data_IF_835340297843
#
_entry.id   IF_835340297843
#
_cell.length_a   1.000
_cell.length_b   1.000
_cell.length_c   1.000
_cell.angle_alpha   90.00
_cell.angle_beta   90.00
_cell.angle_gamma   90.00
#
_symmetry.space_group_name_H-M   'P 1'
#
loop_
_entity.id
_entity.type
_entity.pdbx_description
1 polymer ?
#
# COMPACT_ATOMS: atom_id res chain seq x y z
N UNK A 1 -3.05 22.96 38.90
CA UNK A 1 -2.46 22.08 39.44
C UNK A 1 -1.08 22.43 39.83
N UNK A 2 -0.22 22.23 38.75
CA UNK A 2 1.29 22.52 38.35
C UNK A 2 1.95 23.41 39.42
N UNK A 3 1.02 24.87 39.54
CA UNK A 3 1.68 25.62 40.12
C UNK A 3 1.37 25.22 41.83
N UNK A 4 0.42 25.00 42.22
CA UNK A 4 -0.20 24.67 43.60
C UNK A 4 0.97 23.47 44.63
N UNK A 5 1.50 22.15 43.13
CA UNK A 5 2.20 21.47 44.25
C UNK A 5 3.91 21.89 44.61
N UNK A 6 4.09 22.76 43.61
CA UNK A 6 5.49 22.91 43.17
C UNK A 6 5.84 24.31 44.59
N UNK A 7 4.42 25.09 45.17
CA UNK A 7 4.16 26.01 46.31
C UNK A 7 4.43 25.10 47.60
N UNK A 8 3.84 24.14 47.66
CA UNK A 8 3.73 23.38 48.66
C UNK A 8 4.84 22.51 48.86
N UNK A 9 5.41 22.37 48.17
CA UNK A 9 7.20 21.64 48.51
C UNK A 9 7.97 22.34 48.51
N UNK A 10 7.91 23.63 48.42
CA UNK A 10 8.43 24.68 48.67
C UNK A 10 8.55 25.02 49.93
N UNK A 11 6.99 25.21 50.67
CA UNK A 11 6.61 25.49 51.47
C UNK A 11 7.48 24.30 52.95
N UNK A 12 6.98 23.53 52.53
CA UNK A 12 7.37 22.29 53.03
C UNK A 12 8.98 22.42 53.28
N UNK A 13 9.40 22.42 52.40
CA UNK A 13 10.83 22.28 52.33
C UNK A 13 11.61 23.66 53.31
N UNK A 14 11.03 24.58 53.09
CA UNK A 14 11.58 25.85 53.91
C UNK A 14 11.11 25.83 54.83
N UNK A 15 9.57 25.47 55.46
CA UNK A 15 8.77 25.61 57.07
C UNK A 15 9.51 24.44 57.80
N UNK A 16 9.82 22.67 57.56
CA UNK A 16 10.39 21.87 58.16
C UNK A 16 11.45 22.22 59.06
N UNK A 17 13.06 22.93 58.10
CA UNK A 17 14.09 23.59 58.85
C UNK A 17 13.46 24.59 59.89
N UNK A 18 12.77 25.50 59.57
CA UNK A 18 12.39 26.72 60.70
C UNK A 18 11.70 26.14 61.79
N UNK A 19 10.68 24.79 62.03
CA UNK A 19 9.79 24.60 62.53
C UNK A 19 10.84 23.52 63.56
N UNK A 20 11.89 22.69 62.95
CA UNK A 20 12.82 21.83 63.94
C UNK A 20 13.81 23.19 64.24
N UNK A 21 13.87 23.84 64.09
CA UNK A 21 14.93 25.19 64.73
C UNK A 21 14.02 25.72 65.57
N UNK A 22 13.05 26.10 65.32
CA UNK A 22 11.95 26.39 66.77
C UNK A 22 11.77 25.34 67.77
N UNK A 23 11.47 24.29 67.72
CA UNK A 23 11.83 23.06 68.56
C UNK A 23 13.16 22.73 69.45
N UNK A 24 13.90 22.89 68.71
CA UNK A 24 15.61 23.26 69.16
C UNK A 24 15.85 24.28 69.89
N UNK A 25 15.24 25.32 70.14
CA UNK A 25 15.48 26.30 70.58
C UNK A 25 14.57 26.50 72.02
N UNK A 26 13.99 25.85 71.86
CA UNK A 26 12.85 25.78 73.04
C UNK A 26 13.29 24.52 74.27
N UNK A 27 13.32 23.62 73.43
CA UNK A 27 13.77 22.35 74.68
C UNK A 27 15.69 22.10 74.29
N UNK A 28 15.62 22.54 75.59
CA UNK A 28 17.18 22.23 75.73
C UNK A 28 17.88 20.52 75.83
N UNK A 29 17.89 20.51 74.37
CA UNK A 29 18.84 19.33 73.92
C UNK A 29 20.03 19.62 73.46
N UNK A 30 21.25 18.99 74.15
CA UNK A 30 22.62 19.45 74.13
C UNK A 30 22.68 19.08 72.41
N UNK A 31 22.97 20.13 71.61
CA UNK A 31 22.68 20.18 70.22
C UNK A 31 23.83 20.25 69.31
N UNK A 32 25.27 20.27 69.36
CA UNK A 32 26.39 20.38 68.66
C UNK A 32 26.47 20.05 67.45
N UNK A 33 26.06 18.64 67.06
CA UNK A 33 26.51 17.62 66.12
C UNK A 33 25.22 16.99 65.26
N UNK A 34 24.28 16.12 66.20
CA UNK A 34 22.96 15.93 65.82
C UNK A 34 22.26 16.15 64.51
N UNK A 35 22.20 17.52 64.55
CA UNK A 35 21.18 18.48 63.49
C UNK A 35 22.28 18.43 61.83
N UNK A 36 23.67 18.77 62.18
CA UNK A 36 24.19 18.76 60.88
C UNK A 36 24.00 17.14 60.25
N UNK A 37 24.51 16.11 60.77
CA UNK A 37 23.43 14.59 60.08
C UNK A 37 22.34 14.46 59.85
N UNK A 38 21.66 15.16 60.41
CA UNK A 38 19.67 15.62 60.03
C UNK A 38 19.74 16.39 58.91
N UNK A 39 20.36 17.77 59.16
CA UNK A 39 20.04 18.39 58.63
C UNK A 39 21.15 17.79 56.62
N UNK A 40 22.20 17.33 56.71
CA UNK A 40 22.82 16.43 55.53
C UNK A 40 21.63 15.43 55.07
N UNK A 41 21.70 14.48 56.00
CA UNK A 41 20.61 13.42 55.27
C UNK A 41 19.69 14.08 54.79
N UNK A 42 18.93 15.27 55.39
CA UNK A 42 17.51 15.68 54.55
C UNK A 42 18.19 16.22 52.96
N UNK A 43 18.87 17.53 53.23
CA UNK A 43 19.40 17.67 52.18
C UNK A 43 19.89 16.94 50.66
N UNK A 44 20.43 15.96 51.57
CA UNK A 44 21.24 14.18 50.62
C UNK A 44 20.27 13.63 49.98
N UNK A 45 18.98 13.52 50.40
CA UNK A 45 17.52 13.01 50.30
C UNK A 45 16.44 13.92 49.24
N UNK A 46 16.92 15.14 49.09
CA UNK A 46 16.43 16.22 48.19
C UNK A 46 17.03 15.93 47.24
N UNK A 47 18.40 16.59 46.99
CA UNK A 47 19.04 16.07 45.87
C UNK A 47 19.21 14.94 45.29
N UNK A 48 19.04 13.18 46.24
CA UNK A 48 18.97 12.68 45.57
C UNK A 48 17.89 12.84 44.49
N UNK A 49 16.36 12.42 45.03
CA UNK A 49 15.38 12.31 44.82
C UNK A 49 15.61 13.26 43.22
N UNK A 50 15.74 14.50 43.31
CA UNK A 50 15.74 15.51 42.13
C UNK A 50 16.60 14.72 41.10
N UNK A 51 17.79 14.07 41.03
CA UNK A 51 18.79 13.52 40.77
C UNK A 51 18.26 12.02 39.80
N UNK A 52 17.53 11.67 40.81
CA UNK A 52 16.60 9.97 40.26
C UNK A 52 15.69 10.47 39.11
N UNK A 53 15.09 11.60 39.66
CA UNK A 53 13.75 12.28 38.95
C UNK A 53 14.08 12.57 37.65
N UNK A 54 15.25 13.07 37.50
CA UNK A 54 15.94 13.84 36.06
C UNK A 54 16.61 12.39 35.15
N UNK A 55 17.14 11.59 35.62
CA UNK A 55 17.73 10.11 35.40
C UNK A 55 16.56 10.09 35.24
N UNK A 56 15.17 9.47 35.69
CA UNK A 56 13.99 8.58 35.35
C UNK A 56 13.26 9.43 33.62
N UNK A 57 13.13 10.58 34.13
CA UNK A 57 12.28 11.94 32.93
C UNK A 57 13.45 11.29 31.63
N UNK A 58 14.82 11.30 31.96
CA UNK A 58 15.99 11.08 30.64
C UNK A 58 15.35 10.19 30.06
N UNK A 59 15.49 8.66 30.91
CA UNK A 59 15.16 7.36 30.40
C UNK A 59 13.81 6.91 29.88
N UNK A 60 12.65 7.84 30.65
CA UNK A 60 11.67 8.48 29.78
C UNK A 60 11.15 8.43 28.45
N UNK A 61 11.83 9.64 28.33
CA UNK A 61 11.77 10.56 27.29
C UNK A 61 12.62 9.51 26.18
N UNK A 62 13.94 9.14 26.07
CA UNK A 62 14.48 8.33 25.69
C UNK A 62 13.70 6.94 24.86
N UNK A 63 13.21 6.27 26.06
CA UNK A 63 12.37 4.82 25.73
C UNK A 63 11.10 5.31 24.78
N UNK A 64 10.51 6.49 24.71
CA UNK A 64 9.32 6.94 24.03
C UNK A 64 10.20 7.25 22.63
N UNK A 65 10.77 7.89 22.76
CA UNK A 65 11.66 8.26 21.53
C UNK A 65 11.78 6.86 20.46
N UNK A 66 12.63 5.71 21.04
CA UNK A 66 12.84 4.83 20.80
C UNK A 66 11.62 3.75 20.17
N UNK A 67 10.57 3.46 20.75
CA UNK A 67 9.09 3.17 20.53
C UNK A 67 8.66 3.77 19.25
N UNK A 68 8.71 5.57 19.00
CA UNK A 68 8.11 5.62 17.86
C UNK A 68 8.97 5.95 16.97
N UNK A 69 10.42 5.53 16.75
CA UNK A 69 11.07 5.30 16.03
C UNK A 69 10.78 3.81 15.34
N UNK A 70 10.99 2.75 16.45
CA UNK A 70 10.55 1.59 15.83
C UNK A 70 9.28 1.28 15.48
N UNK A 71 8.20 1.81 15.73
CA UNK A 71 6.88 1.92 15.36
C UNK A 71 6.92 2.38 13.25
N UNK A 72 7.75 3.38 13.48
CA UNK A 72 7.91 4.24 12.18
C UNK A 72 8.82 3.55 10.95
N UNK A 73 9.42 2.61 11.47
CA UNK A 73 10.46 1.21 10.95
C UNK A 73 10.06 0.52 10.61
N UNK A 74 8.71 0.10 11.34
CA UNK A 74 7.89 -0.88 11.11
C UNK A 74 7.17 -0.59 10.14
N UNK A 75 6.34 0.27 10.25
CA UNK A 75 5.43 1.19 9.20
C UNK A 75 6.51 0.92 7.80
N UNK A 76 7.32 1.59 7.80
CA UNK A 76 7.58 1.56 6.32
C UNK A 76 8.51 0.43 6.03
N UNK A 77 8.85 -0.87 6.65
CA UNK A 77 9.10 -2.02 5.84
C UNK A 77 7.53 -2.91 5.80
N UNK A 78 6.48 -2.54 6.20
CA UNK A 78 5.12 -2.77 5.79
C UNK A 78 4.97 -2.48 4.50
N UNK A 79 5.14 -1.38 4.33
CA UNK A 79 5.31 -0.83 3.37
C UNK A 79 5.81 -0.94 2.15
N UNK A 80 7.01 -1.48 2.12
CA UNK A 80 8.30 -1.66 1.08
C UNK A 80 7.55 -3.67 1.09
N UNK A 81 7.04 -4.05 2.23
CA UNK A 81 7.21 -5.45 1.43
C UNK A 81 5.28 -5.40 0.63
N UNK A 82 4.36 -4.84 0.74
CA UNK A 82 3.76 -4.69 -0.22
C UNK A 82 4.03 -3.97 -1.73
N UNK A 83 4.73 -3.10 -1.21
CA UNK A 83 5.19 -2.64 -2.88
C UNK A 83 6.08 -3.23 -3.61
N UNK A 84 7.14 -4.38 -3.08
CA UNK A 84 6.91 -5.96 -3.78
C UNK A 84 6.29 -6.56 -4.28
N UNK A 85 5.02 -6.58 -3.52
CA UNK A 85 3.45 -7.58 -3.99
C UNK A 85 3.04 -6.71 -5.50
N UNK A 86 3.20 -5.47 -5.15
CA UNK A 86 1.85 -4.25 -6.48
C UNK A 86 2.78 -4.38 -7.37
N UNK A 87 4.07 -3.74 -7.35
CA UNK A 87 4.68 -3.48 -8.41
C UNK A 87 5.13 -4.16 -8.85
N UNK A 88 5.33 -5.74 -9.36
CA UNK A 88 5.99 -6.71 -10.25
C UNK A 88 4.02 -6.71 -10.77
N UNK A 89 2.92 -6.46 -10.37
CA UNK A 89 1.58 -7.08 -10.83
C UNK A 89 1.08 -5.73 -12.13
N UNK A 90 2.04 -4.69 -11.48
CA UNK A 90 1.36 -3.06 -12.32
C UNK A 90 2.45 -3.45 -13.70
N UNK A 91 3.71 -3.76 -13.55
CA UNK A 91 4.24 -4.13 -14.56
C UNK A 91 3.65 -5.42 -15.35
N UNK A 92 3.58 -6.34 -15.13
CA UNK A 92 2.95 -7.64 -15.49
C UNK A 92 1.37 -6.41 -16.23
N UNK A 93 0.70 -5.86 -15.70
CA UNK A 93 -0.49 -5.20 -16.14
C UNK A 93 -0.39 -4.50 -17.88
N UNK A 94 1.16 -3.66 -17.01
CA UNK A 94 1.41 -2.87 -18.42
C UNK A 94 1.72 -3.77 -19.81
N UNK A 95 2.82 -4.74 -19.58
CA UNK A 95 3.08 -5.64 -20.64
C UNK A 95 1.49 -6.22 -21.19
N UNK A 96 0.30 -6.79 -20.73
CA UNK A 96 -0.36 -7.24 -21.19
C UNK A 96 -1.60 -6.11 -22.15
N UNK A 97 -1.51 -4.66 -21.53
CA UNK A 97 -2.14 -3.87 -21.92
C UNK A 97 -1.57 -3.02 -23.16
N UNK A 98 -0.13 -2.70 -23.08
CA UNK A 98 0.97 -1.96 -24.17
C UNK A 98 1.62 -2.26 -24.58
N UNK A 99 2.52 -3.04 -23.90
CA UNK A 99 3.74 -3.86 -24.48
C UNK A 99 3.11 -4.82 -25.58
N UNK A 100 2.82 -5.71 -25.45
CA UNK A 100 3.37 -7.24 -25.51
C UNK A 100 3.74 -7.96 -25.07
N UNK A 101 4.12 -9.50 -25.41
CA UNK A 101 5.24 -10.35 -25.06
C UNK A 101 5.87 -10.71 -26.15
N UNK A 102 6.69 -11.52 -25.79
CA UNK A 102 7.42 -11.83 -27.10
C UNK A 102 6.61 -12.87 -28.15
N UNK A 103 5.43 -13.69 -27.42
CA UNK A 103 4.77 -14.28 -27.90
C UNK A 103 2.99 -13.96 -28.09
N UNK A 104 3.11 -12.89 -27.32
CA UNK A 104 1.56 -12.15 -27.52
C UNK A 104 1.57 -10.78 -27.93
N UNK A 105 0.28 -10.36 -28.56
CA UNK A 105 -0.01 -9.27 -28.93
C UNK A 105 -0.84 -8.34 -27.52
N UNK A 106 -0.53 -7.46 -27.13
CA UNK A 106 -1.24 -6.47 -26.37
C UNK A 106 -2.43 -6.54 -26.47
N UNK A 107 -3.54 -6.08 -25.51
CA UNK A 107 -5.05 -6.78 -25.15
C UNK A 107 -5.43 -5.86 -26.56
N UNK A 108 -5.03 -4.95 -26.98
CA UNK A 108 -6.38 -3.89 -27.95
C UNK A 108 -5.97 -4.03 -29.16
N UNK A 109 -4.88 -4.93 -29.62
CA UNK A 109 -4.07 -5.27 -30.95
C UNK A 109 -4.40 -6.42 -31.13
N UNK A 110 -5.04 -7.22 -30.01
CA UNK A 110 -5.80 -8.44 -30.34
C UNK A 110 -7.10 -8.37 -30.24
N UNK A 111 -7.96 -7.52 -29.60
CA UNK A 111 -8.91 -7.05 -29.62
C UNK A 111 -9.46 -6.36 -31.51
N UNK A 112 -8.40 -5.83 -31.97
CA UNK A 112 -8.45 -5.10 -33.26
C UNK A 112 -8.40 -5.89 -34.08
N UNK A 113 -7.45 -6.67 -33.91
CA UNK A 113 -6.98 -8.15 -35.05
C UNK A 113 -8.41 -8.97 -35.30
N UNK A 114 -8.92 -9.48 -34.16
CA UNK A 114 -9.72 -10.16 -34.23
C UNK A 114 -11.34 -9.77 -34.80
N UNK A 115 -11.72 -8.41 -34.94
CA UNK A 115 -12.71 -7.54 -35.57
C UNK A 115 -12.13 -7.79 -36.98
N UNK A 116 -10.71 -7.23 -37.53
CA UNK A 116 -10.27 -6.81 -38.76
C UNK A 116 -10.55 -8.31 -39.29
N UNK A 117 -9.95 -9.55 -38.92
CA UNK A 117 -9.74 -10.97 -39.81
C UNK A 117 -11.41 -11.59 -39.92
N UNK A 118 -12.47 -11.15 -38.53
CA UNK A 118 -13.91 -11.64 -38.60
C UNK A 118 -14.27 -10.81 -39.77
N UNK A 119 -14.52 -9.41 -40.17
CA UNK A 119 -14.78 -8.70 -40.87
C UNK A 119 -14.37 -9.16 -42.14
N UNK A 120 -12.98 -9.33 -42.58
CA UNK A 120 -12.49 -10.07 -43.90
C UNK A 120 -13.16 -11.43 -44.26
N UNK A 121 -13.09 -11.96 -43.53
CA UNK A 121 -13.51 -13.40 -43.54
C UNK A 121 -15.34 -13.95 -44.06
N UNK A 122 -15.68 -12.74 -43.10
CA UNK A 122 -17.26 -11.97 -43.98
C UNK A 122 -17.53 -11.89 -45.10
N UNK A 123 -16.62 -10.54 -45.23
CA UNK A 123 -16.63 -10.04 -46.96
C UNK A 123 -16.43 -11.01 -48.07
N UNK A 124 -15.03 -12.16 -47.36
CA UNK A 124 -15.19 -13.05 -48.35
C UNK A 124 -15.80 -14.66 -48.75
N UNK A 125 -16.87 -14.18 -48.06
CA UNK A 125 -17.66 -16.02 -47.34
C UNK A 125 -18.37 -15.90 -48.48
N UNK A 126 -17.82 -16.35 -50.01
CA UNK A 126 -18.42 -16.97 -51.03
C UNK A 126 -16.86 -16.72 -52.63
N UNK A 127 -15.76 -16.17 -52.39
CA UNK A 127 -15.10 -16.10 -53.09
C UNK A 127 -13.77 -17.09 -53.28
N UNK A 128 -13.31 -17.73 -51.91
CA UNK A 128 -12.33 -17.73 -51.60
C UNK A 128 -12.10 -18.83 -50.22
N UNK A 129 -12.69 -19.99 -50.33
CA UNK A 129 -12.90 -20.42 -49.37
C UNK A 129 -12.06 -20.92 -48.79
N UNK A 130 -10.62 -20.89 -49.11
CA UNK A 130 -8.94 -21.26 -48.14
C UNK A 130 -9.09 -19.92 -47.33
N UNK A 131 -9.62 -19.19 -48.39
CA UNK A 131 -8.69 -17.71 -46.87
C UNK A 131 -9.45 -17.20 -46.08
N UNK A 132 -10.68 -17.30 -46.26
CA UNK A 132 -11.48 -17.19 -45.53
C UNK A 132 -11.46 -18.15 -44.26
N UNK A 133 -11.25 -19.39 -44.73
CA UNK A 133 -10.75 -20.61 -43.10
C UNK A 133 -9.73 -19.89 -42.73
N UNK A 134 -8.76 -19.53 -43.23
CA UNK A 134 -7.51 -19.03 -42.82
C UNK A 134 -7.41 -17.62 -41.55
N UNK A 135 -8.60 -17.18 -42.16
CA UNK A 135 -8.58 -15.58 -41.29
C UNK A 135 -9.47 -16.20 -40.10
N UNK A 136 -10.32 -16.77 -40.45
CA UNK A 136 -11.02 -17.59 -39.21
C UNK A 136 -10.64 -17.82 -38.07
N UNK A 137 -9.45 -18.83 -38.35
CA UNK A 137 -8.35 -19.57 -37.63
C UNK A 137 -7.60 -18.50 -37.31
N UNK A 138 -7.14 -17.70 -37.45
CA UNK A 138 -6.44 -16.60 -37.13
C UNK A 138 -7.14 -15.43 -36.07
N UNK A 139 -8.14 -15.57 -36.71
CA UNK A 139 -9.44 -14.78 -35.31
C UNK A 139 -9.53 -15.87 -34.17
N UNK A 140 -10.28 -16.95 -34.34
CA UNK A 140 -10.10 -18.15 -33.06
C UNK A 140 -8.47 -17.67 -31.99
N UNK A 141 -7.69 -17.81 -32.95
CA UNK A 141 -6.32 -17.71 -32.15
C UNK A 141 -6.40 -16.07 -30.89
N UNK A 142 -6.99 -15.18 -32.14
CA UNK A 142 -6.41 -13.65 -31.24
C UNK A 142 -7.73 -14.07 -29.87
N UNK A 143 -8.82 -14.67 -30.00
CA UNK A 143 -9.59 -14.61 -29.28
C UNK A 143 -9.19 -15.52 -27.81
N UNK A 144 -8.46 -16.70 -28.16
CA UNK A 144 -7.71 -18.07 -27.12
C UNK A 144 -6.95 -17.07 -26.77
N UNK A 145 -5.96 -15.88 -26.98
CA UNK A 145 -4.84 -15.00 -25.96
C UNK A 145 -5.88 -13.79 -25.56
N UNK A 146 -6.80 -13.48 -26.00
CA UNK A 146 -8.03 -12.82 -25.06
C UNK A 146 -8.24 -13.05 -23.55
N UNK A 147 -8.65 -14.89 -23.81
CA UNK A 147 -9.42 -15.26 -22.68
C UNK A 147 -7.79 -15.41 -21.59
N UNK A 148 -6.84 -16.03 -22.21
CA UNK A 148 -5.55 -15.83 -21.47
C UNK A 148 -4.95 -14.77 -20.64
N UNK A 149 -5.27 -13.47 -21.37
CA UNK A 149 -4.88 -12.37 -20.69
C UNK A 149 -5.91 -12.23 -19.45
N UNK A 150 -7.22 -11.90 -19.83
CA UNK A 150 -8.94 -11.88 -18.93
C UNK A 150 -7.71 -12.72 -17.56
N UNK A 151 -7.87 -14.28 -17.60
CA UNK A 151 -7.15 -14.78 -16.55
C UNK A 151 -5.97 -14.26 -16.08
N UNK A 152 -4.94 -13.83 -16.31
CA UNK A 152 -3.62 -13.32 -15.77
C UNK A 152 -4.00 -12.01 -15.10
N UNK A 153 -5.15 -11.25 -15.72
CA UNK A 153 -5.33 -9.86 -15.21
C UNK A 153 -5.93 -10.17 -14.27
N UNK A 154 -7.16 -11.37 -14.05
CA UNK A 154 -7.79 -11.60 -12.92
C UNK A 154 -6.96 -12.24 -11.56
N UNK A 155 -5.98 -13.03 -12.07
CA UNK A 155 -4.58 -13.66 -10.99
C UNK A 155 -4.26 -12.55 -10.07
N UNK A 156 -4.02 -11.61 -10.78
CA UNK A 156 -3.11 -10.26 -10.54
C UNK A 156 -4.07 -9.28 -9.13
N UNK A 157 -5.62 -9.09 -9.92
CA UNK A 157 -6.67 -8.91 -9.07
C UNK A 157 -6.81 -9.83 -8.01
N UNK A 158 -6.86 -10.80 -7.86
CA UNK A 158 -7.02 -11.64 -6.74
C UNK A 158 -5.59 -11.41 -6.02
N UNK A 159 -4.42 -11.35 -6.07
CA UNK A 159 -3.16 -11.00 -5.32
C UNK A 159 -3.17 -10.03 -4.89
N UNK A 160 -3.71 -8.44 -5.39
CA UNK A 160 -4.03 -7.42 -4.91
C UNK A 160 -5.04 -7.20 -3.99
N UNK A 161 -5.94 -7.94 -4.13
CA UNK A 161 -7.28 -8.17 -2.92
C UNK A 161 -6.95 -8.72 -1.52
N UNK A 162 -5.64 -9.51 -1.49
CA UNK A 162 -5.22 -10.51 -0.83
C UNK A 162 -4.40 -9.93 0.37
N UNK A 163 -4.57 -8.21 -0.18
CA UNK A 163 -3.15 -7.70 0.45
C UNK A 163 -4.54 -6.95 2.03
N UNK A 164 -3.75 -7.11 3.03
CA UNK A 164 -5.02 -6.55 4.06
C UNK A 164 -4.54 -5.11 3.85
N UNK A 165 -5.43 -4.62 4.23
CA UNK A 165 -5.30 -2.51 4.27
C UNK A 165 -4.53 -2.71 5.26
N UNK A 166 -4.05 -3.10 6.24
CA UNK A 166 -3.02 -2.60 7.45
C UNK A 166 -1.43 -2.23 6.81
N UNK A 167 -1.05 -3.03 5.88
CA UNK A 167 -0.15 -2.98 4.68
C UNK A 167 -0.22 -1.75 4.26
N UNK A 168 -1.43 -1.45 3.49
CA UNK A 168 -1.30 -0.24 2.70
C UNK A 168 -1.35 0.96 3.11
N UNK A 169 0.22 1.73 2.94
CA UNK A 169 0.51 3.10 3.42
C UNK A 169 -0.89 3.98 3.32
N UNK A 170 -1.62 4.90 4.32
CA UNK A 170 -2.56 5.65 4.36
C UNK A 170 -2.10 6.81 2.95
N UNK A 171 -1.09 7.30 2.84
CA UNK A 171 -0.63 8.01 1.31
C UNK A 171 -0.90 7.15 0.15
N UNK A 172 -0.73 5.77 0.03
CA UNK A 172 -0.91 5.42 -0.79
C UNK A 172 -2.45 4.67 -0.85
N UNK A 173 -3.03 4.79 0.01
CA UNK A 173 -4.57 4.27 -0.11
C UNK A 173 -5.61 4.61 -1.26
N UNK A 174 -5.39 6.03 -1.72
CA UNK A 174 -6.53 6.43 -2.91
C UNK A 174 -5.93 5.88 -3.75
N UNK A 175 -4.71 5.41 -4.11
CA UNK A 175 -4.28 5.18 -5.89
C UNK A 175 -4.77 3.60 -5.73
N UNK A 176 -4.14 2.85 -4.34
CA UNK A 176 -4.77 1.95 -4.23
C UNK A 176 -6.24 1.44 -4.84
N UNK A 177 -6.70 1.93 -3.88
CA UNK A 177 -8.34 1.90 -4.60
C UNK A 177 -8.49 2.04 -5.65
N UNK A 178 -7.85 3.10 -6.58
CA UNK A 178 -7.93 3.21 -8.09
C UNK A 178 -7.59 2.27 -8.82
N UNK A 179 -6.85 1.30 -8.17
CA UNK A 179 -5.97 0.39 -9.14
C UNK A 179 -7.05 -0.63 -8.77
N UNK A 180 -7.45 -1.14 -7.78
CA UNK A 180 -8.76 -1.84 -7.83
C UNK A 180 -9.79 -1.78 -8.79
N UNK A 181 -10.47 -0.57 -8.88
CA UNK A 181 -11.33 0.20 -9.28
C UNK A 181 -10.76 -0.19 -10.94
N UNK A 182 -9.72 0.06 -11.80
CA UNK A 182 -9.10 0.14 -12.64
C UNK A 182 -9.28 -1.68 -13.12
N UNK A 183 -8.48 -2.54 -12.69
CA UNK A 183 -8.50 -4.07 -12.86
C UNK A 183 -10.11 -4.30 -12.71
N UNK A 184 -10.88 -3.95 -12.15
CA UNK A 184 -12.16 -4.45 -11.91
C UNK A 184 -13.17 -3.75 -13.77
N UNK A 185 -12.28 -2.71 -14.06
CA UNK A 185 -13.31 -2.03 -15.13
C UNK A 185 -12.64 -2.49 -16.46
N UNK A 186 -11.20 -2.82 -16.31
CA UNK A 186 -10.62 -3.70 -17.25
C UNK A 186 -11.05 -4.67 -17.74
N UNK A 187 -11.63 -5.79 -16.79
CA UNK A 187 -11.84 -7.18 -16.39
C UNK A 187 -13.37 -6.98 -17.05
N UNK A 188 -14.00 -5.93 -16.70
CA UNK A 188 -15.62 -5.98 -17.09
C UNK A 188 -15.50 -5.68 -18.89
N UNK A 189 -14.66 -5.13 -19.54
CA UNK A 189 -14.30 -4.46 -21.00
C UNK A 189 -14.54 -5.83 -21.46
N UNK A 190 -13.13 -6.42 -20.82
CA UNK A 190 -12.86 -8.14 -21.56
C UNK A 190 -14.14 -8.93 -21.54
N UNK A 191 -15.05 -9.18 -20.21
CA UNK A 191 -15.98 -10.00 -20.39
C UNK A 191 -16.99 -9.54 -21.14
N UNK A 192 -17.00 -7.86 -21.24
CA UNK A 192 -18.00 -7.19 -22.67
C UNK A 192 -17.84 -7.88 -24.30
N UNK A 193 -16.58 -7.85 -23.84
CA UNK A 193 -16.08 -8.05 -25.52
C UNK A 193 -16.18 -9.75 -25.86
N UNK A 194 -15.70 -10.24 -24.93
CA UNK A 194 -16.28 -12.19 -25.10
C UNK A 194 -17.49 -12.35 -24.92
N UNK A 195 -18.18 -12.09 -24.36
CA UNK A 195 -19.27 -12.24 -23.78
C UNK A 195 -20.78 -11.51 -24.28
N UNK A 196 -20.60 -10.92 -24.99
CA UNK A 196 -21.86 -9.75 -25.61
C UNK A 196 -22.99 -10.52 -25.97
N UNK A 197 -23.90 -10.61 -25.20
CA UNK A 197 -25.51 -11.29 -25.56
C UNK A 197 -25.28 -12.52 -24.68
N UNK A 198 -26.35 -13.04 -23.62
CA UNK A 198 -26.77 -13.99 -22.47
C UNK A 198 -26.58 -15.57 -23.33
N UNK A 199 -26.01 -15.36 -24.20
CA UNK A 199 -25.93 -16.92 -25.30
C UNK A 199 -24.42 -17.85 -24.63
N UNK A 200 -23.82 -17.67 -24.00
CA UNK A 200 -22.79 -18.46 -23.43
C UNK A 200 -23.01 -18.18 -21.83
N UNK A 201 -23.38 -19.34 -21.49
CA UNK A 201 -23.28 -19.57 -19.76
C UNK A 201 -21.81 -19.25 -19.53
N UNK A 202 -21.54 -18.67 -18.30
CA UNK A 202 -20.12 -18.43 -17.73
C UNK A 202 -19.13 -19.94 -17.70
N UNK A 203 -20.09 -21.04 -17.45
CA UNK A 203 -19.54 -21.91 -17.19
C UNK A 203 -19.37 -23.20 -18.66
N UNK A 204 -19.45 -22.41 -19.71
CA UNK A 204 -18.92 -22.55 -20.86
C UNK A 204 -17.53 -22.64 -21.95
N UNK A 205 -16.30 -21.61 -21.22
CA UNK A 205 -15.53 -21.15 -21.73
C UNK A 205 -14.91 -22.27 -22.73
N UNK A 206 -14.93 -23.21 -22.65
CA UNK A 206 -14.63 -24.09 -23.12
C UNK A 206 -15.47 -24.96 -24.46
N UNK A 207 -16.60 -24.26 -24.65
CA UNK A 207 -17.40 -24.82 -25.69
C UNK A 207 -17.95 -23.69 -26.77
N UNK A 208 -17.00 -22.57 -26.28
CA UNK A 208 -17.09 -21.15 -27.11
C UNK A 208 -16.31 -21.49 -28.38
N UNK A 209 -15.28 -22.29 -28.29
CA UNK A 209 -14.61 -22.45 -29.11
C UNK A 209 -15.17 -23.66 -30.41
N UNK A 210 -16.02 -24.04 -30.21
CA UNK A 210 -17.14 -24.79 -30.90
C UNK A 210 -18.56 -24.13 -31.08
N UNK A 211 -18.97 -22.99 -30.42
CA UNK A 211 -20.35 -22.54 -30.80
C UNK A 211 -20.06 -21.18 -31.75
N UNK A 212 -18.64 -20.52 -31.89
CA UNK A 212 -18.23 -19.47 -32.36
C UNK A 212 -18.93 -19.52 -34.09
N UNK A 213 -19.66 -20.92 -34.20
CA UNK A 213 -19.75 -21.03 -35.80
C UNK A 213 -20.86 -20.30 -36.55
N UNK A 214 -21.89 -20.46 -35.75
CA UNK A 214 -23.20 -19.88 -35.65
C UNK A 214 -23.69 -17.90 -35.90
N UNK A 215 -23.68 -17.74 -35.07
CA UNK A 215 -24.09 -16.47 -34.07
C UNK A 215 -23.56 -14.96 -34.60
N UNK A 216 -23.45 -14.55 -35.49
CA UNK A 216 -22.78 -13.34 -36.17
C UNK A 216 -23.41 -12.23 -37.01
N UNK A 217 -24.45 -11.69 -36.28
CA UNK A 217 -24.63 -10.32 -36.97
C UNK A 217 -24.82 -9.31 -36.19
N UNK A 218 -25.08 -8.93 -34.92
CA UNK A 218 -25.30 -8.42 -34.25
C UNK A 218 -23.94 -7.77 -32.82
N UNK A 219 -22.91 -8.29 -32.73
CA UNK A 219 -21.87 -8.19 -32.04
C UNK A 219 -20.58 -7.41 -31.93
N UNK A 220 -20.72 -7.04 -33.89
CA UNK A 220 -19.70 -6.17 -34.33
C UNK A 220 -19.24 -4.70 -33.69
N UNK A 221 -20.86 -3.95 -33.95
CA UNK A 221 -20.85 -2.66 -33.32
C UNK A 221 -20.59 -2.15 -31.89
N UNK A 222 -20.27 -3.50 -30.75
CA UNK A 222 -20.15 -3.07 -29.80
C UNK A 222 -18.39 -3.25 -29.39
N UNK A 223 -18.24 -4.49 -30.14
CA UNK A 223 -16.76 -5.23 -30.07
C UNK A 223 -15.89 -3.92 -30.55
N UNK A 224 -15.99 -3.09 -31.51
CA UNK A 224 -15.56 -2.11 -32.12
C UNK A 224 -15.84 -1.13 -31.33
N UNK A 225 -16.69 -0.83 -31.19
CA UNK A 225 -16.55 0.38 -30.34
C UNK A 225 -15.30 0.18 -29.18
N UNK A 226 -15.98 -0.83 -28.24
CA UNK A 226 -14.98 -1.17 -27.03
C UNK A 226 -13.16 -1.07 -27.69
N UNK A 227 -12.79 -1.89 -28.91
CA UNK A 227 -11.71 -1.88 -29.47
C UNK A 227 -10.97 -0.49 -29.65
N UNK A 228 -11.84 0.39 -29.95
CA UNK A 228 -11.15 1.55 -30.55
C UNK A 228 -11.44 2.64 -29.24
N UNK A 229 -12.42 2.35 -28.60
CA UNK A 229 -12.51 3.26 -27.11
C UNK A 229 -11.03 2.14 -26.12
N UNK A 230 -10.33 3.26 -26.55
CA UNK A 230 -8.68 3.23 -26.15
C UNK A 230 -8.63 3.87 -24.58
N UNK A 231 -9.19 3.22 -23.86
CA UNK A 231 -10.09 3.74 -22.34
C UNK A 231 -8.66 4.23 -21.38
N UNK A 232 -8.50 5.08 -20.56
CA UNK A 232 -7.65 5.55 -20.04
C UNK A 232 -6.60 4.96 -19.07
N UNK A 233 -7.18 3.65 -19.00
CA UNK A 233 -6.78 2.30 -17.71
C UNK A 233 -5.17 1.90 -17.69
N UNK A 234 -4.56 2.51 -19.43
CA UNK A 234 -3.12 2.56 -19.33
C UNK A 234 -2.44 3.76 -18.98
N UNK A 235 -3.11 4.67 -18.82
CA UNK A 235 -2.57 5.91 -18.55
C UNK A 235 -2.81 5.50 -16.80
N UNK A 236 -3.81 5.17 -15.89
CA UNK A 236 -4.01 5.13 -14.88
C UNK A 236 -2.87 4.25 -14.09
N UNK A 237 -2.58 2.80 -15.28
CA UNK A 237 -1.97 2.11 -14.50
C UNK A 237 -0.55 2.99 -14.20
N UNK A 238 0.08 2.94 -15.29
CA UNK A 238 1.17 4.01 -15.37
C UNK A 238 0.97 5.19 -14.25
N UNK A 239 0.46 6.25 -14.65
CA UNK A 239 0.14 6.82 -13.36
C UNK A 239 0.54 6.29 -11.45
N UNK A 240 -0.60 4.90 -11.44
CA UNK A 240 0.07 4.58 -10.16
C UNK A 240 1.08 3.97 -10.02
N UNK A 241 1.65 2.97 -11.18
CA UNK A 241 3.28 3.21 -10.73
C UNK A 241 4.45 3.76 -10.25
N UNK A 242 3.63 4.83 -11.31
CA UNK A 242 4.96 6.14 -11.19
C UNK A 242 4.63 6.47 -9.66
N UNK A 243 3.32 7.00 -8.91
CA UNK A 243 3.14 7.25 -7.59
C UNK A 243 3.68 6.74 -6.47
N UNK A 244 3.81 4.71 -6.58
CA UNK A 244 4.21 4.23 -6.14
C UNK A 244 5.54 4.09 -5.76
N UNK A 245 6.27 4.46 -7.20
CA UNK A 245 7.69 4.16 -6.76
C UNK A 245 8.20 5.34 -6.34
N UNK A 246 7.67 6.80 -6.77
CA UNK A 246 7.94 7.82 -5.98
C UNK A 246 8.11 7.73 -4.25
N UNK A 247 6.64 6.97 -3.70
CA UNK A 247 6.53 6.62 -2.49
C UNK A 247 7.32 5.92 -2.16
N UNK A 248 7.58 4.71 -2.51
CA UNK A 248 8.66 3.73 -2.06
C UNK A 248 10.03 4.23 -2.05
N UNK A 249 10.58 5.47 -3.15
CA UNK A 249 11.61 6.23 -2.95
C UNK A 249 11.95 7.08 -2.05
N UNK A 250 10.83 7.56 -1.48
CA UNK A 250 10.89 8.37 0.00
C UNK A 250 10.97 7.74 0.68
N UNK A 251 10.26 6.29 1.09
CA UNK A 251 10.31 5.40 1.96
C UNK A 251 11.68 4.99 3.10
N UNK A 252 12.36 4.52 1.72
CA UNK A 252 13.70 3.97 1.59
C UNK A 252 14.35 5.02 2.37
N UNK A 253 14.32 6.54 1.71
CA UNK A 253 14.92 7.77 2.29
C UNK A 253 14.98 7.73 3.69
N UNK A 254 13.65 8.24 3.84
CA UNK A 254 13.23 7.98 5.54
C UNK A 254 13.84 7.25 6.21
N UNK A 255 13.72 5.77 6.37
CA UNK A 255 14.30 4.70 6.92
C UNK A 255 15.56 4.98 7.01
N UNK A 256 16.59 4.95 5.75
CA UNK A 256 18.30 5.17 5.93
C UNK A 256 18.32 6.46 6.62
N UNK A 257 17.40 7.66 6.97
CA UNK A 257 18.17 8.77 7.71
C UNK A 257 17.78 8.21 9.76
N UNK A 258 16.32 7.16 9.73
CA UNK A 258 16.11 6.87 11.10
C UNK A 258 17.35 5.84 11.07
N UNK A 259 17.89 4.74 10.84
CA UNK A 259 18.80 3.98 11.03
C UNK A 259 20.46 4.97 10.92
N UNK A 260 20.69 5.79 10.23
CA UNK A 260 21.94 6.93 10.57
C UNK A 260 21.70 7.51 11.92
N UNK A 261 20.70 8.02 12.32
CA UNK A 261 20.27 8.85 13.33
C UNK A 261 20.65 7.69 15.14
N UNK A 262 20.72 6.46 14.52
CA UNK A 262 21.06 5.33 15.86
C UNK A 262 22.73 5.46 15.85
N UNK A 263 23.19 5.58 15.19
CA UNK A 263 24.80 5.31 15.08
C UNK A 263 25.41 6.50 15.76
N UNK A 264 25.14 7.68 16.10
CA UNK A 264 25.18 9.54 16.91
C UNK A 264 25.45 9.16 18.16
N UNK A 265 24.31 8.26 18.60
CA UNK A 265 24.03 8.57 20.22
C UNK A 265 24.65 7.13 21.00
N UNK A 266 25.36 6.43 20.61
CA UNK A 266 25.97 5.69 21.61
C UNK A 266 27.74 6.00 21.34
#
# INVERSE_FOLDING_TARGET
MKKATSIIIIVLTLALPFFVNWLTTFGNVNTNNDWIGFFGGYFGAIIGGIITGLVAYGIALFQVRKIERDQKVESINKFLMTYHVIYPSLERLIVLLDKGSEHRAPLYSLMISHLERETQSKEMGNTNAKDSRLLFALASKDLSDIVEVREEIKEIGVNINELRDEYISLCFYGEYIKLKQTLNKILKIINTFLFHDDLIPKNEIEKVYNFYHDMHSNNNVIQHKLAHDKTDFVRDVYKIKSELEALYQRKTKEKEKLNLGYNYFF
#
